data_IF_094373637506
#
_entry.id   IF_094373637506
#
_cell.length_a   1.000
_cell.length_b   1.000
_cell.length_c   1.000
_cell.angle_alpha   90.00
_cell.angle_beta   90.00
_cell.angle_gamma   90.00
#
_symmetry.space_group_name_H-M   'P 1'
#
loop_
_entity.id
_entity.type
_entity.pdbx_description
1 polymer ?
#
# COMPACT_ATOMS: atom_id res chain seq x y z
N UNK A 1 1.27 -4.11 -6.40
CA UNK A 1 0.27 -4.43 -5.85
C UNK A 1 0.15 -5.28 -4.53
N UNK A 2 0.64 -6.91 -5.08
CA UNK A 2 1.12 -7.93 -4.29
C UNK A 2 1.68 -7.70 -2.90
N UNK A 3 2.72 -7.15 -3.13
CA UNK A 3 3.62 -6.91 -2.28
C UNK A 3 3.32 -5.97 -1.29
N UNK A 4 3.39 -4.92 -1.51
CA UNK A 4 2.38 -3.83 -0.58
C UNK A 4 1.11 -4.32 0.30
N UNK A 5 0.19 -5.32 -0.27
CA UNK A 5 -0.56 -5.66 0.30
C UNK A 5 -0.40 -6.64 1.65
N UNK A 6 0.79 -7.93 0.89
CA UNK A 6 1.31 -8.60 1.66
C UNK A 6 2.35 -8.03 2.97
N UNK A 7 2.95 -6.67 2.43
CA UNK A 7 3.70 -5.50 3.91
C UNK A 7 2.64 -5.32 4.76
N UNK A 8 1.28 -4.56 4.33
CA UNK A 8 0.24 -4.42 5.30
C UNK A 8 -0.42 -5.46 6.51
N UNK A 9 -0.58 -6.57 5.83
CA UNK A 9 -0.70 -7.47 6.45
C UNK A 9 0.42 -7.88 7.52
N UNK A 10 1.42 -8.48 6.68
CA UNK A 10 3.10 -8.30 8.15
C UNK A 10 2.97 -7.52 9.36
N UNK A 11 2.58 -6.27 8.81
CA UNK A 11 3.06 -5.07 9.65
C UNK A 11 1.64 -5.49 10.85
N UNK A 12 0.16 -5.59 10.79
CA UNK A 12 -0.65 -5.85 11.56
C UNK A 12 -0.38 -7.45 11.99
N UNK A 13 0.34 -8.04 11.61
CA UNK A 13 -0.05 -9.59 12.33
C UNK A 13 1.55 -9.30 13.21
N UNK A 14 2.65 -8.13 12.88
CA UNK A 14 3.95 -8.30 13.87
C UNK A 14 3.37 -7.33 15.10
N UNK A 15 2.18 -6.42 14.81
CA UNK A 15 1.71 -5.56 15.99
C UNK A 15 0.44 -6.72 16.79
N UNK A 16 0.41 -7.81 16.66
CA UNK A 16 0.02 -8.71 17.19
C UNK A 16 -1.93 -8.55 16.65
N UNK A 17 -2.22 -8.35 15.04
CA UNK A 17 -3.94 -8.36 14.67
C UNK A 17 -3.66 -9.30 13.81
N UNK A 18 -5.15 -9.97 14.24
CA UNK A 18 -5.31 -11.32 13.49
C UNK A 18 -6.10 -10.68 12.17
N UNK A 19 -5.23 -10.83 10.93
CA UNK A 19 -5.47 -10.72 9.64
C UNK A 19 -6.03 -11.44 8.39
N UNK A 20 -6.74 -10.95 7.58
CA UNK A 20 -7.44 -11.87 6.66
C UNK A 20 -7.15 -11.28 5.54
N UNK A 21 -6.14 -11.68 4.30
CA UNK A 21 -5.24 -11.82 3.20
C UNK A 21 -6.20 -12.46 2.66
N UNK A 22 -6.77 -11.32 1.48
CA UNK A 22 -7.13 -11.97 0.39
C UNK A 22 -7.39 -10.37 -1.39
N UNK A 23 -8.55 -10.98 -1.93
CA UNK A 23 -8.76 -10.72 -2.47
C UNK A 23 -8.06 -11.17 -4.28
N UNK A 24 -7.67 -10.91 -5.40
CA UNK A 24 -6.64 -10.66 -6.35
C UNK A 24 -5.98 -11.26 -5.92
N UNK A 25 -5.04 -12.11 -4.73
CA UNK A 25 -3.87 -12.74 -4.14
C UNK A 25 -4.55 -13.44 -3.30
N UNK A 26 -3.72 -14.49 -2.40
CA UNK A 26 -4.03 -15.65 -1.58
C UNK A 26 -5.48 -16.09 -1.69
N UNK A 27 -6.69 -16.44 -0.47
CA UNK A 27 -7.36 -17.18 -0.27
C UNK A 27 -8.72 -15.98 -0.82
N UNK A 28 -9.72 -17.03 -1.08
CA UNK A 28 -10.94 -16.61 -1.41
C UNK A 28 -11.81 -15.83 0.32
N UNK A 29 -11.65 -14.42 0.29
CA UNK A 29 -12.41 -13.82 1.67
C UNK A 29 -13.94 -14.25 1.70
N UNK A 30 -14.56 -14.51 0.76
CA UNK A 30 -15.95 -15.34 1.22
C UNK A 30 -16.23 -16.25 1.81
N UNK A 31 -15.44 -17.25 2.06
CA UNK A 31 -15.83 -18.30 3.02
C UNK A 31 -15.16 -18.04 4.36
N UNK A 32 -14.17 -17.02 4.24
CA UNK A 32 -13.39 -16.64 5.67
C UNK A 32 -15.17 -16.06 6.35
N UNK A 33 -15.54 -15.21 6.07
CA UNK A 33 -16.29 -14.32 6.90
C UNK A 33 -17.42 -14.83 8.13
N UNK A 34 -17.50 -16.19 8.17
CA UNK A 34 -18.19 -16.13 9.51
C UNK A 34 -16.91 -16.82 10.47
N UNK A 35 -15.49 -16.44 10.00
CA UNK A 35 -14.09 -16.58 11.07
C UNK A 35 -14.38 -15.02 11.70
N UNK A 36 -14.64 -13.64 10.83
CA UNK A 36 -14.15 -12.82 11.27
C UNK A 36 -14.77 -11.97 11.53
N UNK A 37 -14.15 -11.47 12.95
CA UNK A 37 -14.73 -10.72 14.29
C UNK A 37 -14.23 -9.12 13.79
N UNK A 38 -14.94 -8.15 14.31
CA UNK A 38 -15.33 -6.48 14.05
C UNK A 38 -13.74 -6.31 14.43
N UNK A 39 -12.67 -6.68 15.33
CA UNK A 39 -11.06 -6.18 15.95
C UNK A 39 -10.45 -6.85 14.44
N UNK A 40 -10.91 -7.84 13.77
CA UNK A 40 -9.71 -8.64 12.74
C UNK A 40 -9.46 -7.33 11.59
N UNK A 41 -8.67 -7.21 11.08
CA UNK A 41 -8.42 -7.03 9.76
C UNK A 41 -8.54 -7.22 8.71
N UNK A 42 -8.91 -6.80 7.92
CA UNK A 42 -9.07 -7.44 6.30
C UNK A 42 -8.26 -6.86 5.19
N UNK A 43 -7.07 -7.39 5.03
CA UNK A 43 -6.60 -7.22 3.86
C UNK A 43 -6.57 -7.41 2.20
N UNK A 44 -6.94 -6.41 1.45
CA UNK A 44 -7.63 -7.24 0.27
C UNK A 44 -6.72 -6.15 -0.91
N UNK A 45 -6.44 -7.18 -1.98
CA UNK A 45 -5.66 -6.79 -3.04
C UNK A 45 -6.83 -6.87 -4.04
N UNK A 46 -7.13 -5.67 -4.70
CA UNK A 46 -8.40 -5.45 -5.61
C UNK A 46 -7.79 -4.91 -7.26
N UNK A 47 -8.19 -5.76 -7.90
CA UNK A 47 -8.32 -5.67 -9.56
C UNK A 47 -8.97 -4.47 -9.80
N UNK A 48 -9.06 -4.19 -11.29
CA UNK A 48 -9.74 -2.80 -11.61
C UNK A 48 -11.17 -3.58 -12.35
N UNK A 49 -11.10 -4.78 -12.01
CA UNK A 49 -12.48 -5.94 -12.54
C UNK A 49 -13.26 -5.62 -11.35
N UNK A 50 -12.70 -6.08 -10.08
CA UNK A 50 -13.68 -6.05 -8.78
C UNK A 50 -14.27 -4.52 -8.42
N UNK A 51 -12.92 -3.39 -8.78
CA UNK A 51 -13.14 -2.10 -8.59
C UNK A 51 -14.42 -1.76 -9.31
N UNK A 52 -14.58 -1.70 -10.51
CA UNK A 52 -15.79 -1.64 -11.23
C UNK A 52 -16.81 -1.52 -10.90
N UNK A 53 -17.55 -2.04 -10.17
CA UNK A 53 -18.96 -2.72 -9.83
C UNK A 53 -19.02 -2.24 -8.43
N UNK A 54 -17.88 -1.72 -7.45
CA UNK A 54 -17.82 -1.35 -6.41
C UNK A 54 -18.72 0.05 -5.92
N UNK A 55 -19.46 -0.25 -5.12
CA UNK A 55 -19.83 0.85 -4.42
C UNK A 55 -19.27 1.53 -3.22
N UNK A 56 -18.75 0.72 -2.19
CA UNK A 56 -17.71 1.07 -1.15
C UNK A 56 -16.55 1.18 -1.46
N UNK A 57 -15.98 2.53 -0.67
CA UNK A 57 -14.46 2.13 -0.36
C UNK A 57 -14.27 1.44 1.34
N UNK A 58 -12.88 0.82 1.06
CA UNK A 58 -12.32 0.49 2.31
C UNK A 58 -11.80 1.76 3.09
N UNK A 59 -11.74 1.69 4.51
CA UNK A 59 -11.33 2.42 5.62
C UNK A 59 -9.91 3.36 5.26
N UNK A 60 -9.05 2.54 4.72
CA UNK A 60 -7.67 2.64 3.91
C UNK A 60 -7.67 2.32 2.88
N UNK A 61 -6.85 3.01 1.71
CA UNK A 61 -7.26 2.60 0.04
C UNK A 61 -6.04 3.00 -0.16
N UNK A 62 -5.14 2.58 -1.00
CA UNK A 62 -3.78 2.49 -1.28
C UNK A 62 -3.58 1.82 -2.99
N UNK A 63 -3.48 3.37 -3.60
CA UNK A 63 -3.39 3.60 -5.03
C UNK A 63 -1.52 3.68 -5.52
N UNK A 64 -1.20 2.47 -5.72
CA UNK A 64 0.50 2.81 -5.83
C UNK A 64 1.06 3.10 -7.32
N UNK A 65 0.11 2.74 -8.06
CA UNK A 65 0.31 3.02 -9.39
C UNK A 65 -1.04 2.98 -10.28
N UNK A 66 -1.08 3.54 -11.47
CA UNK A 66 -1.66 3.21 -13.02
C UNK A 66 -1.52 3.48 -13.79
N UNK A 67 -0.58 2.43 -14.57
CA UNK A 67 -0.12 2.34 -15.82
C UNK A 67 -1.31 1.28 -16.78
N UNK A 68 -0.70 1.53 -17.70
CA UNK A 68 -1.61 1.08 -19.13
C UNK A 68 -1.30 -0.70 -18.85
N UNK A 69 -2.48 -1.38 -18.56
CA UNK A 69 -2.64 -2.82 -18.14
C UNK A 69 -4.00 -2.86 -18.73
N UNK A 70 -4.30 -4.50 -18.92
CA UNK A 70 -5.56 -4.99 -19.46
C UNK A 70 -6.54 -3.90 -20.24
N UNK A 71 -5.98 -3.32 -21.52
CA UNK A 71 -6.91 -2.42 -21.90
C UNK A 71 -7.24 -3.64 -23.46
N UNK A 72 -7.07 -4.70 -23.41
CA UNK A 72 -7.67 -5.44 -24.34
C UNK A 72 -9.23 -6.00 -23.46
N UNK A 73 -9.25 -5.71 -22.13
CA UNK A 73 -10.97 -6.03 -21.27
C UNK A 73 -11.57 -5.02 -21.10
N UNK A 74 -10.45 -3.38 -21.01
CA UNK A 74 -11.42 -2.58 -20.59
C UNK A 74 -11.46 -1.82 -22.29
N UNK A 75 -12.83 -0.42 -22.11
CA UNK A 75 -13.29 -0.16 -23.48
C UNK A 75 -12.00 0.82 -23.72
N UNK A 76 -11.39 1.87 -22.69
CA UNK A 76 -10.32 2.29 -23.02
C UNK A 76 -9.74 2.73 -21.70
N UNK A 77 -8.54 3.46 -21.53
CA UNK A 77 -8.02 4.19 -20.39
C UNK A 77 -8.35 4.29 -19.57
N UNK A 78 -9.77 5.01 -20.16
CA UNK A 78 -10.48 6.39 -19.19
C UNK A 78 -11.37 5.46 -18.21
N UNK A 79 -11.72 4.10 -18.84
CA UNK A 79 -12.90 3.38 -18.03
C UNK A 79 -11.73 2.47 -17.15
N UNK A 80 -10.49 2.24 -17.20
CA UNK A 80 -9.86 1.58 -16.45
C UNK A 80 -9.46 2.46 -15.01
N UNK A 81 -9.06 3.60 -15.65
CA UNK A 81 -8.85 4.79 -14.22
C UNK A 81 -10.14 4.95 -13.58
N UNK A 82 -11.32 5.27 -14.15
CA UNK A 82 -12.38 5.19 -13.35
C UNK A 82 -12.86 4.03 -12.52
N UNK A 83 -12.83 3.39 -12.80
CA UNK A 83 -13.20 1.46 -12.29
C UNK A 83 -12.20 1.81 -10.96
N UNK A 84 -10.86 2.31 -11.30
CA UNK A 84 -9.88 1.91 -9.80
C UNK A 84 -10.26 3.39 -8.65
N UNK A 85 -10.58 4.75 -9.42
CA UNK A 85 -11.26 5.62 -8.48
C UNK A 85 -12.47 4.88 -7.76
N UNK A 86 -13.33 4.20 -7.85
CA UNK A 86 -13.68 3.76 -6.70
C UNK A 86 -13.25 3.22 -5.67
N UNK A 87 -12.15 2.76 -5.78
CA UNK A 87 -11.53 2.78 -4.48
C UNK A 87 -11.24 4.41 -3.16
N UNK A 88 -11.61 5.12 -3.42
CA UNK A 88 -11.31 6.13 -3.18
C UNK A 88 -12.81 7.10 -3.59
N UNK A 89 -13.77 6.85 -4.00
CA UNK A 89 -15.30 7.77 -4.28
C UNK A 89 -16.14 7.57 -3.22
N UNK A 90 -16.33 6.51 -2.19
CA UNK A 90 -17.15 6.44 -1.16
C UNK A 90 -16.23 6.37 -0.26
N UNK A 91 -15.55 6.94 0.21
CA UNK A 91 -14.75 7.17 1.45
C UNK A 91 -15.24 8.42 1.96
N UNK A 92 -15.00 8.60 3.34
CA UNK A 92 -15.80 9.72 3.95
C UNK A 92 -14.01 10.40 4.87
N UNK A 93 -14.51 11.31 5.75
CA UNK A 93 -13.60 12.41 6.53
C UNK A 93 -12.81 11.51 7.34
N UNK A 94 -13.39 10.23 8.15
CA UNK A 94 -12.45 9.33 9.15
C UNK A 94 -11.36 8.51 7.97
N UNK A 95 -11.66 8.40 6.75
CA UNK A 95 -10.94 7.58 5.77
C UNK A 95 -9.71 7.93 5.49
N UNK A 96 -8.52 6.69 5.46
CA UNK A 96 -7.19 7.66 4.31
C UNK A 96 -7.20 6.75 3.03
N UNK A 97 -6.29 7.54 2.20
CA UNK A 97 -6.11 7.60 0.79
C UNK A 97 -4.79 7.82 0.88
N UNK A 98 -4.14 6.85 0.32
CA UNK A 98 -2.33 6.83 0.34
C UNK A 98 -2.09 6.63 -1.16
N UNK A 99 -1.79 7.63 -1.81
CA UNK A 99 -1.68 7.88 -3.31
C UNK A 99 -0.02 7.91 -3.79
N UNK A 100 0.20 7.01 -4.45
CA UNK A 100 2.17 7.46 -5.07
C UNK A 100 1.98 8.51 -5.89
N UNK A 101 3.25 9.30 -5.30
CA UNK A 101 3.82 10.52 -6.04
C UNK A 101 3.81 10.91 -7.51
N UNK A 102 4.57 9.70 -8.02
CA UNK A 102 5.38 9.60 -9.01
C UNK A 102 4.24 9.23 -10.07
N UNK A 103 3.67 8.75 -9.95
CA UNK A 103 2.35 8.44 -10.89
C UNK A 103 1.34 9.56 -11.09
N UNK A 104 1.72 10.21 -12.24
CA UNK A 104 0.59 11.09 -12.42
C UNK A 104 -0.30 11.07 -12.43
N UNK A 105 -1.62 9.80 -12.73
CA UNK A 105 -2.51 9.46 -12.75
C UNK A 105 -3.27 9.13 -11.34
N UNK A 106 -2.25 8.71 -10.64
CA UNK A 106 -2.63 7.92 -9.09
C UNK A 106 -2.32 9.61 -8.52
N UNK A 107 -1.47 10.31 -8.83
CA UNK A 107 -1.54 11.80 -8.32
C UNK A 107 -2.98 12.79 -8.52
N UNK A 108 -3.42 12.58 -9.65
CA UNK A 108 -4.59 13.14 -10.45
C UNK A 108 -5.87 12.81 -9.34
N UNK A 109 -5.80 11.66 -8.62
CA UNK A 109 -6.66 10.66 -8.08
C UNK A 109 -6.99 11.51 -6.30
N UNK A 110 -6.14 12.30 -6.23
CA UNK A 110 -6.62 13.48 -4.97
C UNK A 110 -7.38 14.23 -4.91
N UNK A 111 -7.75 14.59 -5.66
CA UNK A 111 -9.41 15.19 -6.50
C UNK A 111 -10.31 14.19 -5.64
N UNK A 112 -9.98 13.05 -5.43
CA UNK A 112 -11.45 12.29 -5.59
C UNK A 112 -11.74 11.85 -4.20
N UNK A 113 -10.43 12.48 -3.18
CA UNK A 113 -10.00 11.95 -1.54
C UNK A 113 -11.15 12.49 -0.97
N UNK A 114 -11.74 12.14 -0.15
CA UNK A 114 -12.81 12.76 0.56
C UNK A 114 -12.41 12.76 2.27
N UNK A 115 -11.51 11.54 2.32
CA UNK A 115 -10.67 11.76 3.82
C UNK A 115 -9.51 12.19 3.30
N UNK A 116 -8.75 11.33 4.81
CA UNK A 116 -6.98 11.88 5.20
C UNK A 116 -6.37 11.73 3.45
N UNK A 117 -5.42 12.56 3.01
CA UNK A 117 -4.96 11.65 2.01
C UNK A 117 -3.58 11.86 2.27
N UNK A 118 -2.62 10.84 1.67
CA UNK A 118 -1.33 10.52 2.32
C UNK A 118 -0.30 10.28 0.89
N UNK A 119 0.65 11.16 1.00
CA UNK A 119 1.71 10.67 -0.42
C UNK A 119 2.65 9.80 0.20
N UNK A 120 3.12 8.77 -1.20
CA UNK A 120 3.97 7.85 -0.75
C UNK A 120 5.22 8.18 -1.97
N UNK A 121 6.31 8.74 -1.73
CA UNK A 121 7.13 9.27 -2.50
C UNK A 121 8.74 8.73 -2.01
N UNK A 122 9.73 8.34 -2.92
CA UNK A 122 10.97 7.66 -3.38
C UNK A 122 11.77 8.93 -3.67
N UNK A 123 11.65 9.76 -4.46
CA UNK A 123 12.10 11.55 -5.46
C UNK A 123 12.37 12.51 -4.24
N UNK A 124 10.91 12.63 -3.99
CA UNK A 124 10.93 13.83 -3.20
C UNK A 124 10.60 14.19 -1.85
N UNK A 125 10.71 14.87 -1.53
CA UNK A 125 10.00 14.93 0.30
C UNK A 125 8.66 15.62 0.28
N UNK A 126 8.29 15.12 1.53
CA UNK A 126 6.50 15.74 1.45
C UNK A 126 6.30 15.74 2.86
N UNK A 127 5.16 16.96 3.21
CA UNK A 127 4.93 17.27 4.24
C UNK A 127 3.62 16.67 5.14
N UNK A 128 3.21 15.23 4.10
CA UNK A 128 1.86 14.44 4.83
C UNK A 128 2.34 13.38 3.98
N UNK A 129 2.50 12.42 4.40
CA UNK A 129 3.18 10.73 3.89
C UNK A 129 4.57 10.18 4.12
N UNK A 130 4.76 9.32 3.14
CA UNK A 130 5.95 8.37 3.31
C UNK A 130 7.18 9.32 2.18
N UNK A 131 8.09 9.01 2.81
CA UNK A 131 9.29 9.27 1.68
C UNK A 131 10.52 8.77 2.17
N UNK A 132 11.52 8.65 1.38
CA UNK A 132 13.34 8.54 1.50
C UNK A 132 13.38 9.96 1.38
N UNK A 133 14.16 10.16 2.58
CA UNK A 133 15.08 11.16 2.59
C UNK A 133 16.36 11.05 2.30
N UNK A 134 16.81 11.53 1.20
CA UNK A 134 18.26 11.28 0.64
C UNK A 134 19.42 11.68 0.88
N UNK A 135 19.27 12.62 2.33
CA UNK A 135 20.49 13.03 2.85
C UNK A 135 21.01 11.85 3.82
N UNK A 136 20.36 10.72 4.55
CA UNK A 136 21.08 10.17 5.29
C UNK A 136 20.26 8.52 4.86
N UNK A 137 19.43 8.41 3.82
CA UNK A 137 18.62 7.21 3.13
C UNK A 137 18.28 6.76 3.92
N UNK A 138 17.27 7.76 4.82
CA UNK A 138 16.01 6.93 5.86
C UNK A 138 14.79 7.29 5.39
N UNK A 139 14.00 6.34 5.67
CA UNK A 139 12.51 6.13 4.99
C UNK A 139 12.04 6.78 6.62
N UNK A 140 11.26 8.06 5.67
CA UNK A 140 10.38 8.96 6.79
C UNK A 140 9.01 8.80 6.72
N UNK A 141 8.48 9.46 8.19
CA UNK A 141 6.62 9.71 8.28
C UNK A 141 6.91 11.26 8.29
N UNK A 142 6.13 11.77 7.19
CA UNK A 142 5.86 13.31 7.65
C UNK A 142 4.02 13.17 8.25
N UNK A 143 3.90 13.76 9.07
CA UNK A 143 2.67 14.25 9.90
C UNK A 143 2.38 15.45 10.37
N UNK A 144 1.69 16.30 10.40
CA UNK A 144 1.75 18.04 10.92
C UNK A 144 3.15 18.25 11.03
N UNK A 145 3.45 18.45 10.26
CA UNK A 145 5.25 19.13 10.17
C UNK A 145 6.11 18.46 10.57
N UNK A 146 5.60 16.84 11.55
CA UNK A 146 7.04 16.57 12.12
C UNK A 146 7.22 15.00 11.11
N UNK A 147 8.98 15.12 11.09
CA UNK A 147 9.42 14.08 9.94
C UNK A 147 9.67 13.63 11.28
N UNK A 148 9.72 11.61 11.04
CA UNK A 148 9.92 10.73 11.61
C UNK A 148 10.44 10.25 10.99
N UNK A 149 11.70 10.06 11.19
CA UNK A 149 12.35 9.13 10.72
C UNK A 149 11.79 7.01 11.38
N UNK A 150 12.08 6.20 10.18
CA UNK A 150 11.34 4.86 11.00
C UNK A 150 12.32 3.45 10.55
N UNK A 151 12.99 3.63 9.45
CA UNK A 151 13.91 2.45 8.76
C UNK A 151 14.84 3.31 7.88
N UNK A 152 16.24 2.90 8.69
CA UNK A 152 17.72 3.08 6.75
C UNK A 152 17.15 1.69 6.02
N UNK A 153 17.59 2.59 4.90
CA UNK A 153 17.75 1.83 3.27
C UNK A 153 18.40 1.14 3.53
N UNK A 154 19.70 0.67 3.85
CA UNK A 154 20.61 -0.18 3.87
C UNK A 154 20.31 -1.45 4.87
N UNK A 155 19.03 -1.43 5.61
CA UNK A 155 18.57 -2.14 6.75
C UNK A 155 17.59 -3.22 5.70
N UNK A 156 17.00 -2.94 4.55
CA UNK A 156 15.90 -3.62 3.95
C UNK A 156 16.42 -4.81 3.41
N UNK A 157 15.58 -5.97 3.37
CA UNK A 157 16.55 -6.92 3.10
C UNK A 157 15.55 -6.80 2.07
N UNK A 158 14.61 -6.49 1.27
CA UNK A 158 13.27 -6.39 -0.07
C UNK A 158 14.35 -5.86 -1.34
N UNK A 159 14.66 -6.26 -2.52
CA UNK A 159 15.75 -6.11 -3.14
C UNK A 159 14.95 -4.75 -4.09
N UNK A 160 15.15 -4.20 -4.74
CA UNK A 160 14.48 -3.42 -5.90
C UNK A 160 14.13 -2.35 -5.48
N UNK A 161 14.25 -1.07 -6.21
CA UNK A 161 14.20 0.61 -5.83
C UNK A 161 12.18 0.72 -5.73
N UNK A 162 11.55 -0.42 -6.28
CA UNK A 162 10.30 -0.24 -6.48
C UNK A 162 9.97 -0.88 -5.15
N UNK A 163 10.81 -1.62 -4.73
CA UNK A 163 10.36 -2.19 -3.26
C UNK A 163 10.26 -1.10 -2.01
N UNK A 164 11.18 -0.22 -2.34
CA UNK A 164 11.12 1.09 -1.05
C UNK A 164 9.93 1.72 -1.54
N UNK A 165 9.61 1.75 -2.57
CA UNK A 165 8.15 2.67 -2.83
C UNK A 165 7.24 1.93 -2.46
N UNK A 166 6.81 0.35 -2.45
CA UNK A 166 6.08 -0.30 -1.42
C UNK A 166 5.70 -0.40 -0.47
N UNK A 167 7.60 -0.24 -0.17
CA UNK A 167 7.28 -0.65 1.80
C UNK A 167 6.89 0.73 1.88
N UNK A 168 7.76 2.07 1.84
CA UNK A 168 6.81 3.52 1.81
C UNK A 168 5.12 3.69 2.00
N UNK A 169 4.63 3.07 0.92
CA UNK A 169 2.94 2.98 0.64
C UNK A 169 2.52 1.97 2.00
N UNK A 170 3.25 0.27 1.84
CA UNK A 170 2.46 0.09 3.08
C UNK A 170 2.87 1.11 4.52
N UNK A 171 3.70 1.17 4.58
CA UNK A 171 3.72 2.11 6.13
C UNK A 171 3.36 3.27 6.43
N UNK A 172 3.12 3.71 4.86
CA UNK A 172 1.87 5.23 4.96
C UNK A 172 0.46 4.64 5.52
N UNK A 173 0.17 3.54 5.09
CA UNK A 173 -1.27 2.77 4.94
C UNK A 173 -1.44 2.30 6.45
N UNK A 174 -0.66 1.88 7.40
CA UNK A 174 -0.71 1.73 8.54
C UNK A 174 -0.27 2.54 9.88
N UNK A 175 0.38 3.56 9.17
CA UNK A 175 1.13 4.91 10.29
C UNK A 175 0.52 4.76 10.93
N UNK A 176 0.43 5.02 12.55
CA UNK A 176 -0.58 5.04 13.81
C UNK A 176 -1.80 4.15 14.02
N UNK A 177 -1.16 3.20 13.43
CA UNK A 177 -2.38 1.62 13.43
C UNK A 177 -1.95 0.81 13.95
N UNK A 178 -0.74 1.09 13.89
CA UNK A 178 0.47 -0.33 14.23
C UNK A 178 1.74 0.45 15.02
N UNK A 179 2.43 -0.31 15.89
CA UNK A 179 3.50 0.55 16.24
C UNK A 179 4.64 0.69 14.86
N UNK A 180 5.36 1.36 15.46
CA UNK A 180 6.76 1.71 14.29
C UNK A 180 7.81 0.18 14.80
N UNK A 181 7.96 -0.14 15.31
CA UNK A 181 8.83 -1.11 16.19
C UNK A 181 8.43 -2.28 14.86
N UNK A 182 7.07 -2.27 15.21
CA UNK A 182 6.33 -3.56 13.97
C UNK A 182 6.70 -3.46 12.60
N UNK A 183 6.86 -2.14 12.06
CA UNK A 183 7.02 -1.44 10.45
C UNK A 183 8.49 -1.96 10.92
N UNK A 184 9.68 -1.63 11.56
CA UNK A 184 10.99 -1.92 11.56
C UNK A 184 11.22 -2.97 11.40
N UNK A 185 10.80 -3.87 12.17
CA UNK A 185 11.25 -5.66 12.04
C UNK A 185 10.31 -6.24 10.61
N UNK A 186 9.39 -5.77 9.91
CA UNK A 186 8.92 -6.94 9.44
C UNK A 186 9.96 -5.84 7.82
N UNK A 187 9.91 -5.14 7.89
CA UNK A 187 10.95 -3.89 6.49
C UNK A 187 12.38 -4.68 7.05
N UNK A 188 12.82 -4.81 8.01
CA UNK A 188 14.23 -5.35 8.20
C UNK A 188 14.52 -6.78 7.97
N UNK A 189 13.23 -7.38 7.63
CA UNK A 189 12.84 -8.82 7.88
C UNK A 189 12.90 -9.78 6.83
N UNK A 190 11.35 -8.73 5.97
CA UNK A 190 10.56 -9.55 5.12
C UNK A 190 11.65 -8.82 3.56
N UNK A 191 12.10 -10.19 2.77
CA UNK A 191 12.80 -10.82 1.58
C UNK A 191 11.98 -10.96 0.64
N UNK A 192 10.54 -10.97 0.50
CA UNK A 192 9.72 -10.76 -0.59
C UNK A 192 8.40 -11.63 -0.66
N UNK A 193 7.66 -11.69 -1.45
CA UNK A 193 6.45 -12.49 -1.74
C UNK A 193 7.08 -13.94 -2.70
N UNK A 194 6.62 -15.14 -2.19
CA UNK A 194 7.06 -16.14 -3.44
C UNK A 194 6.68 -15.76 -4.63
N UNK A 195 7.63 -16.49 -5.70
CA UNK A 195 7.37 -16.30 -7.04
C UNK A 195 7.40 -14.94 -7.59
N UNK A 196 8.01 -13.79 -6.79
CA UNK A 196 8.44 -12.39 -7.22
C UNK A 196 9.57 -12.34 -6.89
N UNK A 197 11.14 -11.82 -7.84
CA UNK A 197 12.23 -11.78 -7.76
C UNK A 197 12.72 -12.71 -6.44
N UNK A 198 12.51 -13.56 -6.43
CA UNK A 198 13.39 -14.72 -5.28
C UNK A 198 14.95 -14.74 -5.87
N UNK A 199 15.97 -14.58 -5.09
CA UNK A 199 16.98 -15.00 -5.29
C UNK A 199 17.31 -16.52 -5.34
N UNK A 200 17.75 -16.98 -6.57
CA UNK A 200 17.40 -18.49 -6.79
C UNK A 200 18.90 -19.03 -6.38
N UNK A 201 19.92 -18.40 -6.63
CA UNK A 201 21.33 -18.93 -6.36
C UNK A 201 22.35 -17.43 -6.35
N UNK A 202 23.13 -17.18 -5.34
CA UNK A 202 24.95 -16.48 -5.73
C UNK A 202 25.63 -17.76 -6.23
N UNK A 203 26.13 -17.26 -7.31
CA UNK A 203 27.64 -17.62 -8.30
C UNK A 203 28.31 -17.41 -7.67
N UNK A 204 29.81 -18.07 -7.04
CA UNK A 204 30.77 -17.63 -6.74
C UNK A 204 31.54 -17.21 -7.73
#
# INVERSE_FOLDING_TARGET
>A
KTTTTTLISKFYEAAGRKVHLGGNIGAALLPMLPEVRPEDVAVVELSSFQLISMHQSPKIAVVTNVTPNHLDHHKDMQEYIDAKRNILLYQNPPCRAVLGYENEISRSMQKDCKGRQVWFTRLHDTDNGAFLRKEDNMLCMAEDGVVTPFLAQKDIKLRGLHNIENLLAAAAAVWGEVPVEAIQKVGSTFTGVEHRIEPVRTLD
#
